data_IF_779534229870
#
_entry.id   IF_779534229870
#
_cell.length_a   1.000
_cell.length_b   1.000
_cell.length_c   1.000
_cell.angle_alpha   90.00
_cell.angle_beta   90.00
_cell.angle_gamma   90.00
#
_symmetry.space_group_name_H-M   'P 1'
#
loop_
_entity.id
_entity.type
_entity.pdbx_description
1 polymer ?
#
# COMPACT_ATOMS: atom_id res chain seq x y z
N UNK A 1 0.82 -13.22 -1.21
CA UNK A 1 0.97 -12.22 0.16
C UNK A 1 1.29 -11.18 -0.08
N UNK A 2 1.31 -10.27 0.91
CA UNK A 2 2.25 -8.78 0.34
C UNK A 2 2.78 -8.46 1.49
N UNK A 3 4.24 -8.11 0.68
CA UNK A 3 5.25 -7.97 0.95
C UNK A 3 5.98 -6.96 1.65
N UNK A 4 5.66 -5.61 1.11
CA UNK A 4 6.12 -4.66 0.79
C UNK A 4 4.85 -3.46 0.34
N UNK A 5 4.68 -2.29 0.75
CA UNK A 5 4.14 -1.13 1.24
C UNK A 5 4.74 0.04 0.90
N UNK A 6 4.73 0.90 0.16
CA UNK A 6 5.15 1.72 -0.04
C UNK A 6 4.95 3.56 -0.53
N UNK A 7 4.57 3.95 0.02
CA UNK A 7 3.93 5.52 -0.04
C UNK A 7 4.84 6.57 0.07
N UNK A 8 4.60 7.28 -1.04
CA UNK A 8 4.69 8.65 -1.16
C UNK A 8 4.01 9.75 -1.67
N UNK A 9 4.34 11.15 -0.68
CA UNK A 9 2.94 11.79 -1.15
C UNK A 9 1.85 11.85 -0.62
N UNK A 10 1.42 11.13 0.43
CA UNK A 10 -0.07 11.07 0.12
C UNK A 10 -0.44 10.92 2.36
N UNK A 11 -1.90 11.78 1.79
CA UNK A 11 -2.50 12.47 3.05
C UNK A 11 -1.23 13.65 3.47
N UNK A 12 -0.83 12.95 5.09
CA UNK A 12 0.03 13.71 5.88
C UNK A 12 1.30 12.77 6.06
N UNK A 13 1.26 11.70 4.93
CA UNK A 13 2.79 10.65 4.79
C UNK A 13 3.44 11.63 3.40
N UNK A 14 4.91 11.67 4.06
CA UNK A 14 5.59 12.46 2.95
C UNK A 14 6.49 10.92 2.20
N UNK A 15 7.18 10.03 3.36
CA UNK A 15 7.08 8.71 2.63
C UNK A 15 6.96 7.72 3.42
N UNK A 16 6.86 6.43 3.06
CA UNK A 16 6.47 5.48 4.03
C UNK A 16 6.95 3.96 3.22
N UNK A 17 7.61 3.51 3.96
CA UNK A 17 8.26 1.82 3.37
C UNK A 17 7.81 1.02 4.71
N UNK A 18 6.70 0.24 4.27
CA UNK A 18 6.22 -1.32 5.54
C UNK A 18 6.82 -2.23 4.05
N UNK A 19 7.74 -3.32 5.45
CA UNK A 19 8.60 -4.68 4.93
C UNK A 19 7.30 -5.60 5.71
N UNK A 20 6.50 -6.77 5.14
CA UNK A 20 5.62 -7.33 5.60
C UNK A 20 6.02 -8.76 5.41
N UNK A 21 6.32 -9.47 6.84
CA UNK A 21 6.02 -10.91 7.14
C UNK A 21 5.16 -11.63 7.21
N UNK A 22 5.25 -13.22 6.74
CA UNK A 22 4.60 -13.88 7.01
C UNK A 22 3.64 -14.16 7.97
N UNK A 23 2.58 -14.07 8.79
CA UNK A 23 2.03 -14.43 9.47
C UNK A 23 1.26 -13.06 9.90
N UNK A 24 1.39 -12.76 11.52
CA UNK A 24 0.66 -11.82 12.09
C UNK A 24 1.47 -10.67 11.71
N UNK A 25 0.81 -8.98 11.22
CA UNK A 25 1.88 -8.00 11.14
C UNK A 25 0.71 -7.18 12.12
N UNK A 26 1.27 -6.69 13.08
CA UNK A 26 0.63 -5.41 13.86
C UNK A 26 1.35 -3.79 13.66
N UNK A 27 0.65 -3.36 13.43
CA UNK A 27 0.45 -1.69 13.80
C UNK A 27 -0.03 -1.10 14.82
N UNK A 28 1.02 -0.51 15.17
CA UNK A 28 0.70 0.45 16.47
C UNK A 28 0.66 1.97 16.75
N UNK A 29 0.61 2.64 17.40
CA UNK A 29 0.81 3.46 17.58
C UNK A 29 -0.41 5.02 17.83
N UNK A 30 -0.15 6.17 18.42
CA UNK A 30 -1.13 6.87 18.59
C UNK A 30 -2.81 7.22 17.63
N UNK A 31 -3.53 7.67 18.40
CA UNK A 31 -4.56 8.82 17.74
C UNK A 31 -3.62 9.17 16.24
N UNK A 32 -4.15 9.43 14.92
CA UNK A 32 -3.66 10.50 14.46
C UNK A 32 -2.10 10.00 13.89
N UNK A 33 -0.94 8.80 14.68
CA UNK A 33 0.54 8.40 13.88
C UNK A 33 -0.03 8.27 12.77
N UNK A 34 -1.12 8.08 11.84
CA UNK A 34 -0.92 7.50 10.61
C UNK A 34 -1.68 5.98 10.47
N UNK A 35 -1.50 4.93 10.97
CA UNK A 35 -2.10 4.14 11.28
C UNK A 35 -2.71 3.44 9.93
N UNK A 36 -4.12 4.27 10.09
CA UNK A 36 -4.96 4.14 8.92
C UNK A 36 -4.92 4.36 7.50
N UNK A 37 -4.03 5.70 7.73
CA UNK A 37 -3.39 6.03 6.35
C UNK A 37 -2.73 4.57 5.61
N UNK A 38 -2.00 4.12 6.09
CA UNK A 38 -1.71 2.62 5.76
C UNK A 38 -2.49 1.63 5.00
N UNK A 39 -3.74 1.71 6.19
CA UNK A 39 -4.82 0.63 5.64
C UNK A 39 -5.36 1.63 4.16
N UNK A 40 -5.44 2.79 4.15
CA UNK A 40 -6.14 3.04 2.96
C UNK A 40 -5.80 3.24 2.04
N UNK A 41 -4.45 3.86 1.48
CA UNK A 41 -3.31 3.87 0.79
C UNK A 41 -3.30 2.30 0.10
N UNK A 42 -2.91 1.29 1.05
CA UNK A 42 -3.54 -0.12 0.75
C UNK A 42 -4.90 -0.41 -0.13
N UNK A 43 -5.92 0.02 0.23
CA UNK A 43 -7.44 -0.31 -0.01
C UNK A 43 -7.33 0.41 -1.42
N UNK A 44 -6.73 1.72 -1.77
CA UNK A 44 -6.68 2.19 -3.13
C UNK A 44 -5.73 1.56 -3.77
N UNK A 45 -4.63 0.88 -3.68
CA UNK A 45 -3.88 -0.12 -4.53
C UNK A 45 -5.23 -1.33 -5.13
N UNK A 46 -6.18 -1.73 -4.35
CA UNK A 46 -7.10 -2.29 -4.55
C UNK A 46 -8.21 -1.79 -5.47
N UNK A 47 -8.23 -0.37 -6.16
CA UNK A 47 -9.09 0.37 -6.59
C UNK A 47 -10.03 0.86 -6.05
N UNK A 48 -9.91 0.98 -4.71
CA UNK A 48 -10.71 2.09 -4.34
C UNK A 48 -11.12 3.21 -4.51
N UNK A 49 -11.78 4.55 -4.68
CA UNK A 49 -11.93 5.51 -4.45
C UNK A 49 -11.24 6.77 -4.21
N UNK A 50 -10.67 7.30 -5.22
CA UNK A 50 -9.98 7.87 -4.65
C UNK A 50 -10.25 9.62 -4.79
N UNK A 51 -9.91 10.44 -3.69
CA UNK A 51 -10.14 11.91 -3.82
C UNK A 51 -8.84 12.68 -4.31
N UNK A 52 -8.75 13.66 -4.85
CA UNK A 52 -7.56 14.54 -4.80
C UNK A 52 -6.89 15.19 -3.77
N UNK A 53 -7.86 15.42 -2.87
CA UNK A 53 -7.40 16.00 -1.42
C UNK A 53 -6.39 14.55 -0.48
N UNK A 54 -6.48 13.28 -1.19
CA UNK A 54 -5.18 12.34 -0.58
C UNK A 54 -4.18 12.84 -1.26
N UNK A 55 -3.63 13.61 -2.30
CA UNK A 55 -2.55 13.71 -2.57
C UNK A 55 -2.19 14.87 -1.72
N UNK A 56 -0.62 15.03 -1.00
CA UNK A 56 0.02 15.67 0.20
C UNK A 56 -0.20 16.88 -0.54
N UNK A 57 -0.68 18.00 0.29
CA UNK A 57 -0.40 19.78 -0.30
C UNK A 57 1.06 20.15 -0.76
N UNK A 58 0.98 20.88 -1.71
CA UNK A 58 1.88 21.03 -2.54
C UNK A 58 2.88 20.21 -3.61
N UNK A 59 2.40 18.99 -3.14
CA UNK A 59 2.86 17.68 -4.51
C UNK A 59 1.52 17.70 -5.64
N UNK A 60 2.72 17.37 -6.59
CA UNK A 60 1.77 17.13 -8.11
C UNK A 60 1.65 15.49 -7.69
N UNK A 61 1.64 14.81 -7.30
CA UNK A 61 1.54 13.29 -7.19
C UNK A 61 1.34 12.93 -6.04
N UNK A 62 0.51 11.43 -5.95
CA UNK A 62 0.77 10.80 -4.96
C UNK A 62 1.16 9.04 -5.50
N UNK A 63 1.94 8.52 -5.15
CA UNK A 63 2.34 6.96 -5.48
C UNK A 63 1.77 6.39 -4.56
N UNK A 64 1.37 4.92 -4.98
CA UNK A 64 1.30 4.03 -3.58
C UNK A 64 1.83 2.98 -4.37
N UNK A 65 2.57 1.64 -3.71
CA UNK A 65 2.91 0.59 -4.35
C UNK A 65 2.78 -0.51 -3.74
N UNK A 66 1.92 -1.52 -3.82
CA UNK A 66 1.97 -2.52 -2.86
C UNK A 66 2.18 -3.79 -3.80
N UNK A 67 3.38 -4.51 -3.22
CA UNK A 67 4.25 -5.69 -3.80
C UNK A 67 3.90 -6.98 -3.06
N UNK A 68 3.30 -7.95 -3.80
CA UNK A 68 2.88 -9.07 -3.63
C UNK A 68 3.79 -10.38 -4.26
N UNK A 69 4.15 -10.98 -2.90
CA UNK A 69 4.76 -12.90 -3.66
C UNK A 69 3.51 -13.67 -3.65
N UNK A 70 3.66 -14.03 -5.01
CA UNK A 70 2.74 -14.89 -5.39
C UNK A 70 3.20 -16.54 -5.14
N UNK A 71 2.37 -17.55 -4.82
CA UNK A 71 2.87 -18.64 -4.56
C UNK A 71 2.58 -19.48 -6.07
N UNK A 72 3.21 -20.68 -6.21
CA UNK A 72 3.07 -21.05 -7.47
C UNK A 72 1.91 -21.67 -7.82
N UNK A 73 0.91 -22.24 -6.99
CA UNK A 73 0.01 -22.58 -7.84
C UNK A 73 -1.10 -21.85 -7.22
N UNK A 74 -0.77 -20.21 -7.33
CA UNK A 74 -1.95 -19.14 -7.66
C UNK A 74 -2.28 -18.90 -9.05
N UNK A 75 -3.28 -18.86 -9.23
CA UNK A 75 -3.86 -18.65 -10.78
C UNK A 75 -3.36 -17.75 -11.42
N UNK A 76 -3.42 -16.10 -10.62
CA UNK A 76 -2.58 -14.98 -11.30
C UNK A 76 -1.20 -15.38 -11.14
N UNK A 77 -0.16 -16.17 -10.48
CA UNK A 77 1.05 -17.04 -10.98
C UNK A 77 1.12 -17.19 -12.20
N UNK A 78 0.10 -18.38 -12.57
CA UNK A 78 0.06 -18.43 -13.84
C UNK A 78 0.15 -17.73 -14.60
N UNK A 79 -1.58 -16.74 -14.70
CA UNK A 79 -1.57 -15.97 -15.88
C UNK A 79 -0.68 -14.72 -16.10
N UNK A 80 -0.02 -14.15 -15.08
CA UNK A 80 0.95 -13.76 -15.23
C UNK A 80 2.67 -14.00 -16.15
N UNK A 81 2.57 -15.28 -15.59
CA UNK A 81 3.86 -16.46 -16.80
C UNK A 81 3.75 -16.35 -18.51
N UNK A 82 2.04 -16.29 -18.60
CA UNK A 82 1.79 -16.82 -19.83
C UNK A 82 1.49 -15.06 -20.84
N UNK A 83 2.25 -13.93 -20.09
CA UNK A 83 2.38 -12.68 -20.27
C UNK A 83 3.98 -12.18 -21.31
#
# INVERSE_FOLDING_TARGET
>A
MLTQLTINNFAIVRQLDIELAKGMSVITGETGAGKSIAIDALGLCFGQRVETSMVREGQERAEICATFQLESQNPAYHWLSEQ
#
